data_IF_579668377064
#
_entry.id   IF_579668377064
#
_cell.length_a   1.000
_cell.length_b   1.000
_cell.length_c   1.000
_cell.angle_alpha   90.00
_cell.angle_beta   90.00
_cell.angle_gamma   90.00
#
_symmetry.space_group_name_H-M   'P 1'
#
loop_
_entity.id
_entity.type
_entity.pdbx_description
1 polymer ?
#
# COMPACT_ATOMS: atom_id res chain seq x y z
N UNK A 1 -21.17 4.70 15.71
CA UNK A 1 -20.80 6.21 14.15
C UNK A 1 -21.73 6.30 14.02
N UNK A 2 -22.65 7.73 13.71
CA UNK A 2 -23.75 7.47 13.24
C UNK A 2 -23.16 7.50 11.28
N UNK A 3 -24.43 7.02 10.35
CA UNK A 3 -24.35 7.17 9.08
C UNK A 3 -23.49 8.40 8.32
N UNK A 4 -24.19 9.21 8.98
CA UNK A 4 -23.95 10.91 8.23
C UNK A 4 -22.41 11.43 8.88
N UNK A 5 -22.02 11.00 10.07
CA UNK A 5 -20.63 11.12 10.19
C UNK A 5 -19.93 10.05 9.81
N UNK A 6 -20.03 9.23 8.95
CA UNK A 6 -18.99 8.65 8.15
C UNK A 6 -19.33 8.51 7.05
N UNK A 7 -20.41 9.27 6.35
CA UNK A 7 -20.17 9.56 5.01
C UNK A 7 -19.60 10.79 5.30
N UNK A 8 -19.57 11.90 6.02
CA UNK A 8 -18.90 12.75 5.75
C UNK A 8 -17.45 12.74 6.19
N UNK A 9 -16.83 11.65 7.16
CA UNK A 9 -15.72 11.42 7.11
C UNK A 9 -14.96 10.70 5.93
N UNK A 10 -16.06 10.38 5.05
CA UNK A 10 -15.25 9.43 3.48
C UNK A 10 -15.03 10.58 2.48
N UNK A 11 -16.62 11.51 2.34
CA UNK A 11 -16.29 12.73 1.85
C UNK A 11 -14.79 13.81 2.22
N UNK A 12 -14.52 13.85 3.16
CA UNK A 12 -13.34 14.40 3.70
C UNK A 12 -12.18 13.88 3.24
N UNK A 13 -11.93 12.44 3.38
CA UNK A 13 -11.10 11.52 2.65
C UNK A 13 -10.73 12.00 1.21
N UNK A 14 -11.89 11.96 0.28
CA UNK A 14 -11.79 12.17 -0.72
C UNK A 14 -11.30 13.36 -1.34
N UNK A 15 -11.89 14.36 -1.18
CA UNK A 15 -11.49 15.70 -1.05
C UNK A 15 -10.19 16.16 -0.66
N UNK A 16 -9.66 15.81 0.05
CA UNK A 16 -8.50 16.08 0.84
C UNK A 16 -7.70 15.42 -0.32
N UNK A 17 -7.51 13.93 -0.73
CA UNK A 17 -6.49 13.73 -1.85
C UNK A 17 -7.01 14.34 -2.88
N UNK A 18 -8.27 15.04 -3.63
CA UNK A 18 -8.27 15.39 -4.87
C UNK A 18 -7.93 16.90 -4.74
N UNK A 19 -7.89 17.93 -3.50
CA UNK A 19 -6.93 19.20 -3.32
C UNK A 19 -5.53 18.62 -3.49
N UNK A 20 -5.19 17.75 -3.09
CA UNK A 20 -3.87 17.38 -2.36
C UNK A 20 -2.98 17.11 -3.84
N UNK A 21 -4.02 16.43 -5.02
CA UNK A 21 -3.44 15.52 -6.73
C UNK A 21 -3.92 17.41 -7.70
N UNK A 22 -4.83 18.12 -7.26
CA UNK A 22 -5.06 19.17 -8.03
C UNK A 22 -4.12 20.77 -7.83
N UNK A 23 -3.26 20.44 -6.76
CA UNK A 23 -2.60 21.45 -5.94
C UNK A 23 -1.59 22.06 -7.20
N UNK A 24 -1.44 22.95 -7.43
CA UNK A 24 0.13 23.55 -7.59
C UNK A 24 0.97 24.38 -6.33
N UNK A 25 0.57 24.94 -5.16
CA UNK A 25 0.88 25.07 -4.40
C UNK A 25 1.05 24.55 -3.16
N UNK A 26 2.39 24.70 -2.74
CA UNK A 26 3.03 24.44 -1.38
C UNK A 26 1.80 23.94 -0.54
N UNK A 27 1.10 24.98 0.21
CA UNK A 27 0.41 25.06 1.01
C UNK A 27 -0.83 24.49 1.22
N UNK A 28 -1.70 24.58 0.20
CA UNK A 28 -2.86 23.91 -0.56
C UNK A 28 -2.29 22.26 -0.51
N UNK A 29 -1.09 21.73 -0.86
CA UNK A 29 -1.34 20.40 -1.03
C UNK A 29 -0.69 20.05 0.74
N UNK A 30 -0.43 21.05 1.46
CA UNK A 30 0.09 20.58 2.75
C UNK A 30 -1.33 20.29 3.81
N UNK A 31 -2.26 21.32 3.70
CA UNK A 31 -3.88 21.46 4.23
C UNK A 31 -4.69 20.23 3.74
N UNK A 32 -4.13 19.64 2.40
CA UNK A 32 -5.10 18.37 2.02
C UNK A 32 -4.87 17.71 2.62
N UNK A 33 -3.18 17.31 2.90
CA UNK A 33 -2.42 16.24 3.87
C UNK A 33 -3.01 16.36 5.38
N UNK A 34 -3.42 17.13 5.68
CA UNK A 34 -3.49 17.18 7.27
C UNK A 34 -5.11 17.05 7.13
N UNK A 35 -6.20 17.27 6.65
CA UNK A 35 -7.52 17.15 6.28
C UNK A 35 -7.66 15.61 6.37
N UNK A 36 -6.64 14.87 5.11
CA UNK A 36 -6.52 13.78 5.01
C UNK A 36 -6.14 12.90 6.50
N UNK A 37 -5.02 13.48 7.54
CA UNK A 37 -4.71 12.84 8.51
C UNK A 37 -6.01 12.84 10.04
N UNK A 38 -6.84 14.14 9.45
CA UNK A 38 -7.79 14.49 10.56
C UNK A 38 -8.91 13.37 10.33
N UNK A 39 -9.52 13.23 9.18
CA UNK A 39 -10.06 12.38 8.74
C UNK A 39 -10.03 10.84 9.24
N UNK A 40 -8.86 10.64 8.89
CA UNK A 40 -8.65 9.20 9.36
C UNK A 40 -8.35 8.50 10.53
N UNK A 41 -8.20 9.59 11.94
CA UNK A 41 -8.15 9.19 13.08
C UNK A 41 -9.41 8.63 13.54
N UNK A 42 -10.50 9.31 13.42
CA UNK A 42 -12.29 8.50 14.28
C UNK A 42 -12.48 7.62 13.63
N UNK A 43 -11.64 7.16 11.98
CA UNK A 43 -12.26 6.01 11.78
C UNK A 43 -11.19 4.91 12.17
N UNK A 44 -9.64 4.72 12.57
CA UNK A 44 -9.11 4.52 13.13
C UNK A 44 -9.42 3.87 14.35
N UNK A 45 -10.09 4.86 15.04
CA UNK A 45 -10.48 5.17 16.35
C UNK A 45 -12.25 4.11 17.01
N UNK A 46 -12.70 3.83 15.53
CA UNK A 46 -13.60 3.19 15.45
C UNK A 46 -14.49 2.18 16.50
N UNK A 47 -13.37 1.26 16.44
CA UNK A 47 -13.43 0.13 17.80
C UNK A 47 -12.47 0.51 18.90
N UNK A 48 -13.75 1.16 20.34
CA UNK A 48 -13.36 1.65 21.67
C UNK A 48 -12.07 0.85 22.04
N UNK A 49 -11.19 0.58 21.93
CA UNK A 49 -10.02 -0.59 22.41
C UNK A 49 -9.02 0.41 23.02
N UNK A 50 -7.81 -0.04 23.77
CA UNK A 50 -6.81 0.02 23.99
C UNK A 50 -6.08 -0.08 22.49
N UNK A 51 -6.13 -1.28 21.77
CA UNK A 51 -5.23 -1.32 20.67
C UNK A 51 -5.17 -0.60 19.36
N UNK A 52 -6.94 0.02 19.36
CA UNK A 52 -7.00 1.23 18.80
C UNK A 52 -6.67 2.35 18.56
N UNK A 53 -6.47 2.91 20.13
CA UNK A 53 -6.57 3.91 20.71
C UNK A 53 -4.97 4.55 20.75
N UNK A 54 -4.06 3.19 20.65
CA UNK A 54 -2.83 2.85 20.31
C UNK A 54 -2.16 3.13 18.94
N UNK A 55 -3.00 2.60 17.71
CA UNK A 55 -2.98 2.75 16.46
C UNK A 55 -3.59 3.92 16.36
N UNK A 56 -4.25 4.96 16.87
CA UNK A 56 -4.27 6.05 16.47
C UNK A 56 -3.14 7.16 16.93
N UNK A 57 -2.75 6.81 18.30
CA UNK A 57 -2.08 7.65 18.91
C UNK A 57 -0.71 7.96 17.80
N UNK A 58 -0.25 6.42 17.30
CA UNK A 58 0.91 5.99 16.66
C UNK A 58 0.96 6.55 15.71
N UNK A 59 -0.35 6.40 14.42
CA UNK A 59 -0.75 7.51 13.15
C UNK A 59 -0.17 8.82 13.61
N UNK A 60 -0.93 9.49 14.58
CA UNK A 60 -0.99 11.19 14.68
C UNK A 60 0.38 11.66 14.68
N UNK A 61 1.31 10.90 15.90
CA UNK A 61 2.53 11.49 16.33
C UNK A 61 3.04 11.50 14.87
N UNK A 62 3.15 10.25 14.16
CA UNK A 62 3.87 10.30 12.68
C UNK A 62 3.32 10.77 11.45
N UNK A 63 2.04 11.21 11.28
CA UNK A 63 1.98 12.03 10.48
C UNK A 63 1.75 13.44 10.77
N UNK A 64 1.18 13.83 11.60
CA UNK A 64 2.05 15.00 12.11
C UNK A 64 3.04 15.87 12.17
N UNK A 65 4.14 14.84 12.34
CA UNK A 65 5.52 14.80 12.14
C UNK A 65 5.96 15.36 10.93
N UNK A 66 5.13 14.36 9.99
CA UNK A 66 5.56 14.25 8.74
C UNK A 66 5.28 15.67 8.20
N UNK A 67 3.97 16.07 8.42
CA UNK A 67 2.79 17.22 8.02
C UNK A 67 3.88 18.41 8.40
N UNK A 68 4.57 18.59 9.41
CA UNK A 68 5.25 19.69 10.05
C UNK A 68 7.04 19.85 9.19
N UNK A 69 7.43 18.90 8.86
CA UNK A 69 8.66 18.54 7.97
C UNK A 69 8.56 19.38 6.43
N UNK A 70 6.92 18.81 6.06
CA UNK A 70 6.56 19.18 4.77
C UNK A 70 6.56 20.86 4.96
N UNK A 71 5.88 21.42 6.30
CA UNK A 71 5.86 22.88 6.06
C UNK A 71 6.67 23.24 6.17
N UNK A 72 8.06 22.78 6.93
CA UNK A 72 9.19 23.45 7.37
C UNK A 72 10.31 23.37 5.89
N UNK A 73 9.97 22.42 5.18
CA UNK A 73 10.70 22.35 3.61
C UNK A 73 9.90 22.89 2.60
N UNK A 74 8.79 23.21 2.74
CA UNK A 74 7.77 24.42 2.31
C UNK A 74 8.20 25.78 2.02
N UNK A 75 8.67 26.07 3.30
CA UNK A 75 8.62 27.52 4.05
C UNK A 75 10.20 27.76 3.52
N UNK A 76 11.20 26.75 3.61
CA UNK A 76 12.58 27.27 3.15
C UNK A 76 12.54 27.22 1.72
N UNK A 77 12.20 26.50 1.35
CA UNK A 77 11.73 26.47 -0.29
C UNK A 77 11.42 27.82 -0.69
N UNK A 78 10.38 28.60 -0.34
CA UNK A 78 9.85 29.86 -0.28
C UNK A 78 10.90 30.91 -0.25
N UNK A 79 11.32 30.68 1.26
CA UNK A 79 12.17 31.43 1.67
C UNK A 79 13.49 31.82 0.69
N UNK A 80 13.82 30.96 0.11
CA UNK A 80 15.00 30.64 -1.14
C UNK A 80 14.58 31.19 -2.47
N UNK A 81 13.64 30.81 -3.06
CA UNK A 81 13.12 31.50 -4.09
C UNK A 81 11.76 32.05 -4.68
N UNK A 82 11.30 32.52 -3.40
CA UNK A 82 10.29 33.90 -3.20
C UNK A 82 8.64 33.32 -3.82
N UNK A 83 8.92 31.66 -4.37
CA UNK A 83 7.39 30.88 -4.93
C UNK A 83 7.22 29.56 -3.73
N UNK A 84 6.00 29.79 -4.08
CA UNK A 84 5.13 28.50 -3.61
C UNK A 84 4.96 27.10 -4.76
N UNK A 85 5.06 27.30 -5.54
CA UNK A 85 5.33 26.64 -6.59
C UNK A 85 5.54 24.87 -6.65
N UNK A 86 4.77 23.99 -6.20
CA UNK A 86 5.39 22.40 -6.34
C UNK A 86 6.39 21.91 -7.40
N UNK A 87 6.40 22.87 -8.42
CA UNK A 87 7.74 22.38 -9.23
C UNK A 87 8.37 22.79 -9.39
N UNK A 88 8.82 24.44 -8.40
CA UNK A 88 9.95 25.35 -8.59
C UNK A 88 10.87 24.65 -7.09
N UNK A 89 11.15 24.06 -6.72
CA UNK A 89 11.90 23.54 -5.79
C UNK A 89 13.68 23.39 -6.22
N UNK A 90 14.05 24.16 -5.90
CA UNK A 90 15.81 24.01 -6.76
C UNK A 90 16.59 23.56 -5.64
N UNK A 91 16.95 23.80 -4.30
CA UNK A 91 17.77 23.49 -3.28
C UNK A 91 17.95 22.58 -3.03
N UNK A 92 18.54 21.84 -2.59
CA UNK A 92 18.78 20.15 -2.28
C UNK A 92 17.94 19.44 -1.09
N UNK A 93 18.51 20.62 0.51
CA UNK A 93 18.11 20.87 1.18
C UNK A 93 16.80 20.55 1.60
N UNK A 94 15.57 21.98 0.86
CA UNK A 94 14.20 21.29 1.08
C UNK A 94 13.72 20.01 0.31
N UNK A 95 14.25 20.06 -0.98
CA UNK A 95 14.36 18.49 -1.24
C UNK A 95 14.49 17.51 -0.66
N UNK A 96 15.54 16.91 0.05
CA UNK A 96 16.02 15.89 0.72
C UNK A 96 14.66 15.96 2.18
N UNK A 97 14.53 17.20 2.51
CA UNK A 97 13.12 16.87 3.91
C UNK A 97 12.22 17.01 3.39
N UNK A 98 11.37 17.30 1.94
CA UNK A 98 10.05 16.85 1.39
C UNK A 98 10.12 15.25 1.05
N UNK A 99 11.47 14.85 0.58
CA UNK A 99 11.19 13.44 0.57
C UNK A 99 11.45 12.38 1.98
N UNK A 100 11.98 13.22 2.87
CA UNK A 100 12.21 12.14 4.16
C UNK A 100 10.98 12.21 4.70
N UNK A 101 10.16 13.57 4.83
CA UNK A 101 8.89 13.78 5.21
C UNK A 101 7.47 12.87 4.31
N UNK A 102 7.58 12.51 2.91
CA UNK A 102 6.83 12.10 2.17
C UNK A 102 6.98 10.17 2.59
N UNK A 103 8.26 9.70 2.62
CA UNK A 103 8.56 8.73 2.88
C UNK A 103 7.98 8.14 4.11
N UNK A 104 7.94 9.12 5.24
CA UNK A 104 7.74 8.88 6.74
C UNK A 104 5.83 9.04 6.29
N UNK A 105 5.49 9.30 5.66
CA UNK A 105 3.95 9.43 5.49
C UNK A 105 3.67 8.19 4.69
N UNK A 106 4.28 7.84 3.91
CA UNK A 106 3.95 6.44 3.25
C UNK A 106 4.20 4.80 3.66
N UNK A 107 5.56 4.97 4.97
CA UNK A 107 5.66 4.31 5.32
C UNK A 107 6.92 3.14 4.96
N UNK A 108 7.60 4.22 4.28
CA UNK A 108 8.90 3.87 3.59
C UNK A 108 10.56 3.44 4.31
N UNK A 109 10.74 2.79 4.38
CA UNK A 109 12.28 2.27 5.41
C UNK A 109 13.27 3.81 4.95
N UNK A 110 13.77 4.14 6.42
CA UNK A 110 13.68 3.44 7.47
C UNK A 110 12.14 3.43 8.22
N UNK A 111 11.71 4.69 8.13
CA UNK A 111 10.45 4.98 9.06
C UNK A 111 9.20 3.99 8.70
N UNK A 112 9.60 3.19 8.72
CA UNK A 112 8.29 2.00 8.43
C UNK A 112 7.42 1.25 9.56
N UNK A 113 8.23 1.33 10.54
CA UNK A 113 7.84 0.51 11.85
C UNK A 113 6.22 0.74 12.33
N UNK A 114 5.83 2.02 12.63
CA UNK A 114 5.03 2.58 12.91
C UNK A 114 3.71 2.09 11.74
N UNK A 115 3.58 1.85 10.32
CA UNK A 115 3.00 1.01 9.49
C UNK A 115 2.18 0.00 9.68
N UNK A 116 3.29 -1.43 10.47
CA UNK A 116 2.86 -2.71 11.10
C UNK A 116 2.24 -2.35 11.88
N UNK A 117 2.31 -1.62 13.19
CA UNK A 117 1.32 -1.40 14.17
C UNK A 117 0.34 -1.08 13.89
N UNK A 118 0.20 0.08 13.46
CA UNK A 118 -1.08 1.03 13.07
C UNK A 118 -2.06 0.08 11.99
N UNK A 119 -1.94 -0.83 11.33
CA UNK A 119 -2.46 -1.68 10.46
C UNK A 119 -2.96 -3.21 11.23
N UNK A 120 -2.43 -3.89 12.29
CA UNK A 120 -2.34 -4.27 13.28
C UNK A 120 -3.79 -3.47 14.25
N UNK A 121 -3.46 -2.93 14.63
CA UNK A 121 -4.87 -2.05 15.79
C UNK A 121 -5.90 -1.59 15.23
N UNK A 122 -5.62 -1.66 14.14
CA UNK A 122 -7.16 -0.92 12.80
C UNK A 122 -8.43 -1.84 12.68
N UNK A 123 -9.55 -1.77 12.22
CA UNK A 123 -10.31 -3.19 11.53
C UNK A 123 -9.68 -2.92 10.27
N UNK A 124 -9.90 -4.43 9.69
CA UNK A 124 -9.64 -4.96 8.73
C UNK A 124 -10.33 -4.04 7.51
N UNK A 125 -11.22 -3.50 7.41
CA UNK A 125 -12.12 -2.51 6.20
C UNK A 125 -11.15 -0.84 6.67
N UNK A 126 -10.51 -0.49 7.57
CA UNK A 126 -9.67 1.16 7.15
C UNK A 126 -8.58 0.54 7.13
N UNK A 127 -7.93 -0.69 7.73
CA UNK A 127 -6.56 -1.18 7.47
C UNK A 127 -6.21 -1.34 5.27
N UNK A 128 -7.38 -1.51 4.74
CA UNK A 128 -7.54 -1.65 3.69
C UNK A 128 -7.61 0.19 3.17
N UNK A 129 -8.20 1.12 3.77
CA UNK A 129 -8.19 2.54 3.23
C UNK A 129 -7.03 3.10 3.72
N UNK A 130 -6.00 2.43 4.46
CA UNK A 130 -4.93 3.10 4.93
C UNK A 130 -3.61 2.00 3.65
N UNK A 131 -3.82 1.31 3.38
CA UNK A 131 -3.00 0.42 2.25
C UNK A 131 -3.17 1.14 1.25
N UNK A 132 -4.38 1.74 0.91
CA UNK A 132 -4.50 1.78 -0.66
C UNK A 132 -4.32 3.43 -1.06
N UNK A 133 -6.20 4.04 -0.17
CA UNK A 133 -6.48 5.49 -0.02
C UNK A 133 -5.07 6.40 0.29
N UNK A 134 -4.60 5.92 1.31
CA UNK A 134 -3.54 6.90 2.00
C UNK A 134 -2.36 7.18 1.13
N UNK A 135 -1.99 6.35 0.53
CA UNK A 135 -0.77 6.28 -0.48
C UNK A 135 -1.00 6.99 -1.75
N UNK A 136 -2.12 7.65 -2.38
CA UNK A 136 -2.38 8.06 -3.62
C UNK A 136 -1.56 9.26 -3.21
N UNK A 137 -1.91 10.24 -2.09
CA UNK A 137 -1.69 11.74 -2.28
C UNK A 137 -0.68 12.04 -1.88
N UNK A 138 0.40 11.20 -0.81
CA UNK A 138 1.75 11.17 -0.89
C UNK A 138 2.82 10.62 -2.24
N UNK A 139 1.89 9.84 -2.72
CA UNK A 139 2.73 9.19 -3.79
C UNK A 139 2.38 10.22 -5.36
N UNK A 140 1.37 11.19 -5.53
CA UNK A 140 0.93 12.31 -6.45
C UNK A 140 2.04 13.51 -6.11
N UNK A 141 2.74 13.65 -4.58
CA UNK A 141 3.79 14.96 -4.61
C UNK A 141 5.38 14.37 -5.13
N UNK A 142 5.15 12.94 -4.89
CA UNK A 142 6.59 12.43 -5.28
C UNK A 142 6.27 12.67 -6.08
N UNK A 143 5.57 12.26 -7.71
CA UNK A 143 5.51 12.11 -9.04
C UNK A 143 5.95 13.35 -9.54
N UNK A 144 5.08 14.60 -8.57
CA UNK A 144 5.40 16.16 -9.05
C UNK A 144 6.32 16.57 -8.87
N UNK A 145 7.41 15.72 -7.91
CA UNK A 145 8.97 16.29 -7.82
C UNK A 145 9.78 15.31 -8.38
N UNK A 146 9.30 14.69 -9.21
CA UNK A 146 10.29 13.87 -9.94
C UNK A 146 11.21 14.09 -10.83
N UNK A 147 11.17 15.36 -11.61
CA UNK A 147 12.29 16.14 -11.95
C UNK A 147 13.59 16.42 -11.63
N UNK A 148 13.19 17.15 -9.88
CA UNK A 148 13.88 17.71 -8.98
C UNK A 148 14.75 16.34 -8.58
N UNK A 149 14.78 15.40 -8.44
CA UNK A 149 14.77 13.98 -7.90
C UNK A 149 16.31 13.52 -8.30
N UNK A 150 17.20 13.56 -7.45
CA UNK A 150 18.06 12.69 -7.38
C UNK A 150 17.61 11.22 -7.50
N UNK A 151 17.84 10.53 -8.49
CA UNK A 151 17.45 9.31 -8.69
C UNK A 151 18.34 8.13 -7.65
N UNK A 152 19.19 8.37 -7.58
CA UNK A 152 20.19 7.43 -7.09
C UNK A 152 19.25 7.25 -5.57
N UNK A 153 19.27 8.53 -5.06
CA UNK A 153 18.36 8.15 -3.39
C UNK A 153 17.09 7.54 -3.55
N UNK A 154 15.95 7.73 -4.63
CA UNK A 154 14.66 6.79 -4.72
C UNK A 154 14.91 5.49 -5.39
N UNK A 155 16.35 4.99 -5.76
CA UNK A 155 16.84 3.82 -6.07
C UNK A 155 17.24 3.15 -4.61
N UNK A 156 17.93 3.99 -3.78
CA UNK A 156 18.38 3.56 -2.64
C UNK A 156 17.22 3.03 -1.86
N UNK A 157 16.04 4.15 -1.62
CA UNK A 157 15.17 3.84 -0.72
C UNK A 157 14.06 2.51 -1.11
N UNK A 158 13.58 2.18 -2.46
CA UNK A 158 13.11 1.68 -3.17
C UNK A 158 13.48 0.33 -2.66
N UNK A 159 15.32 0.08 -2.62
CA UNK A 159 15.47 -1.26 -2.59
C UNK A 159 15.39 -1.70 -1.03
N UNK A 160 15.77 -0.54 -0.20
CA UNK A 160 15.61 -1.04 1.37
C UNK A 160 14.24 -1.06 1.73
N UNK A 161 13.08 0.01 1.62
CA UNK A 161 11.89 -0.89 1.65
C UNK A 161 11.57 -2.04 1.05
N UNK A 162 11.89 -2.61 0.00
CA UNK A 162 11.74 -4.00 -0.18
C UNK A 162 11.87 -4.92 0.37
N UNK A 163 13.75 -4.75 0.79
CA UNK A 163 14.48 -5.64 1.74
C UNK A 163 13.69 -5.61 3.03
N UNK A 164 13.48 -4.64 3.76
CA UNK A 164 12.48 -4.57 5.04
C UNK A 164 11.84 -5.19 4.91
N UNK A 165 10.64 -4.64 3.54
CA UNK A 165 9.11 -5.23 3.57
C UNK A 165 8.63 -6.91 3.44
N UNK A 166 10.28 -7.66 2.84
CA UNK A 166 10.19 -8.90 2.91
C UNK A 166 10.68 -9.32 3.79
N UNK A 167 11.74 -9.13 4.57
CA UNK A 167 12.23 -9.68 5.84
C UNK A 167 11.30 -9.48 7.34
N UNK A 168 10.65 -8.53 7.37
CA UNK A 168 9.30 -8.16 8.28
C UNK A 168 8.50 -9.00 8.43
N UNK A 169 7.86 -9.32 6.72
CA UNK A 169 6.97 -10.46 6.84
C UNK A 169 7.28 -11.86 7.16
N UNK A 170 7.96 -12.50 7.15
CA UNK A 170 8.31 -13.68 7.11
C UNK A 170 8.09 -14.24 8.22
N UNK A 171 8.28 -13.28 9.58
CA UNK A 171 7.83 -13.47 11.15
C UNK A 171 6.59 -13.19 11.37
N UNK A 172 5.66 -13.04 10.46
CA UNK A 172 4.22 -12.86 10.46
C UNK A 172 3.33 -13.89 10.84
N UNK A 173 2.35 -14.06 11.93
CA UNK A 173 1.13 -15.20 11.71
C UNK A 173 -0.10 -14.14 11.50
N UNK A 174 -0.31 -12.58 12.16
CA UNK A 174 -1.26 -12.22 11.93
C UNK A 174 -1.11 -11.18 10.21
N UNK A 175 -2.52 -11.82 9.47
CA UNK A 175 -3.06 -11.53 8.35
C UNK A 175 -2.51 -9.77 8.02
N UNK A 176 -3.06 -9.37 9.21
CA UNK A 176 -2.93 -7.77 8.92
C UNK A 176 -1.36 -7.28 8.70
N UNK A 177 -0.74 -7.89 9.51
CA UNK A 177 1.00 -7.44 9.68
C UNK A 177 1.76 -7.84 8.43
N UNK A 178 1.11 -8.98 7.96
CA UNK A 178 2.01 -9.77 6.91
C UNK A 178 1.10 -8.44 5.36
N UNK A 179 0.14 -8.01 5.53
CA UNK A 179 -0.35 -7.36 4.38
C UNK A 179 0.61 -6.02 4.35
N UNK A 180 0.73 -5.38 5.93
CA UNK A 180 1.22 -4.12 6.06
C UNK A 180 2.73 -4.19 5.66
N UNK A 181 3.73 -4.92 6.19
CA UNK A 181 5.25 -5.73 5.01
C UNK A 181 5.08 -6.24 3.70
N UNK A 182 4.15 -6.68 2.91
CA UNK A 182 4.15 -6.29 2.02
C UNK A 182 3.71 -5.01 1.05
N UNK A 183 3.06 -4.19 1.52
CA UNK A 183 2.95 -3.00 1.26
C UNK A 183 3.88 -1.87 1.45
N UNK A 184 4.98 -2.33 2.13
CA UNK A 184 6.31 -1.49 2.08
C UNK A 184 6.58 -1.92 0.92
N UNK A 185 6.99 -3.44 0.72
CA UNK A 185 7.89 -3.85 -0.13
C UNK A 185 7.26 -3.46 -1.64
N UNK A 186 6.12 -3.59 -1.86
CA UNK A 186 5.42 -2.74 -3.12
C UNK A 186 5.78 -1.16 -3.14
N UNK A 187 5.37 -0.79 -2.06
CA UNK A 187 5.69 0.91 -2.16
C UNK A 187 7.12 1.15 -2.77
N UNK A 188 8.14 0.29 -2.12
CA UNK A 188 9.33 -0.18 -2.54
C UNK A 188 9.68 -0.01 -4.24
N UNK A 189 8.94 -1.03 -4.52
CA UNK A 189 8.70 -1.12 -6.05
C UNK A 189 8.37 0.49 -7.28
N UNK A 190 7.30 0.34 -6.04
CA UNK A 190 6.45 2.16 -6.87
C UNK A 190 7.52 3.15 -7.32
N UNK A 191 8.34 3.40 -5.92
CA UNK A 191 9.02 3.89 -5.48
C UNK A 191 10.34 4.16 -6.50
N UNK A 192 10.71 2.80 -6.83
CA UNK A 192 12.15 2.38 -7.83
C UNK A 192 11.25 2.95 -9.21
N UNK A 193 10.44 2.46 -9.78
CA UNK A 193 9.93 2.78 -10.72
C UNK A 193 9.02 4.12 -11.06
N UNK A 194 9.11 4.93 -10.28
CA UNK A 194 8.97 6.61 -10.00
C UNK A 194 10.75 7.17 -9.82
N UNK A 195 11.66 6.58 -10.03
CA UNK A 195 13.16 6.95 -10.23
C UNK A 195 13.58 6.92 -11.64
N UNK A 196 12.54 6.25 -12.60
CA UNK A 196 13.19 5.73 -13.47
C UNK A 196 12.10 6.23 -14.83
N UNK A 197 10.91 5.65 -14.81
CA UNK A 197 9.65 6.38 -15.29
C UNK A 197 8.23 6.30 -14.55
N UNK A 198 7.84 8.08 -14.65
CA UNK A 198 6.18 8.27 -14.19
C UNK A 198 5.32 7.17 -14.57
N UNK A 199 5.09 6.49 -15.73
CA UNK A 199 4.09 5.89 -16.21
C UNK A 199 4.47 5.18 -16.21
N UNK A 200 5.21 3.85 -15.91
CA UNK A 200 5.80 2.97 -14.82
C UNK A 200 5.05 2.96 -13.43
N UNK A 201 5.46 3.54 -13.00
CA UNK A 201 5.15 4.24 -11.61
C UNK A 201 3.61 4.23 -11.42
N UNK A 202 2.65 4.76 -12.10
CA UNK A 202 1.24 4.82 -12.31
C UNK A 202 0.22 3.59 -12.42
N UNK A 203 1.21 2.74 -13.54
CA UNK A 203 0.65 1.46 -14.08
C UNK A 203 0.75 0.30 -12.57
N UNK A 204 2.46 0.75 -12.31
CA UNK A 204 2.27 -0.23 -11.17
C UNK A 204 1.58 -0.35 -9.40
N UNK A 205 1.48 1.17 -9.40
CA UNK A 205 -0.16 1.49 -8.30
C UNK A 205 -0.97 1.43 -8.78
N UNK A 206 -1.54 1.28 -9.37
CA UNK A 206 -3.05 0.80 -9.61
C UNK A 206 -3.12 -0.58 -10.17
N UNK A 207 -1.88 -1.87 -10.32
CA UNK A 207 -2.01 -3.32 -10.03
C UNK A 207 -1.83 -3.20 -8.44
N UNK A 208 -1.07 -2.51 -7.51
CA UNK A 208 -0.71 -2.67 -6.36
C UNK A 208 -2.47 -2.37 -5.65
N UNK A 209 -2.85 -1.49 -5.66
CA UNK A 209 -4.52 -1.18 -5.52
C UNK A 209 -5.00 -1.98 -5.93
N UNK A 210 -5.32 -2.50 -7.21
CA UNK A 210 -6.26 -3.45 -7.71
C UNK A 210 -5.76 -4.88 -6.82
N UNK A 211 -4.94 -5.44 -6.92
CA UNK A 211 -4.51 -6.87 -5.94
C UNK A 211 -4.50 -6.20 -4.32
N UNK A 212 -4.34 -5.38 -3.93
CA UNK A 212 -4.71 -4.79 -2.58
C UNK A 212 -6.15 -5.20 -1.67
N UNK A 213 -6.88 -4.14 -3.12
CA UNK A 213 -8.30 -4.24 -2.64
C UNK A 213 -8.83 -5.14 -2.75
N UNK A 214 -8.50 -6.53 -3.39
CA UNK A 214 -9.24 -7.70 -3.69
C UNK A 214 -8.90 -8.61 -2.24
N UNK A 215 -7.59 -8.86 -1.92
CA UNK A 215 -6.75 -9.72 -0.95
C UNK A 215 -8.06 -9.05 0.53
N UNK A 216 -7.90 -8.00 0.52
CA UNK A 216 -8.95 -7.43 1.66
C UNK A 216 -10.32 -7.47 1.91
N UNK A 217 -10.83 -7.53 0.72
CA UNK A 217 -11.94 -7.89 0.49
C UNK A 217 -12.28 -9.61 0.85
N UNK A 218 -11.53 -9.73 0.67
CA UNK A 218 -11.41 -11.84 0.80
C UNK A 218 -11.86 -11.87 2.34
N UNK A 219 -10.62 -11.55 3.19
CA UNK A 219 -10.22 -11.19 4.37
C UNK A 219 -11.87 -10.37 5.31
N UNK A 220 -12.41 -9.59 4.41
CA UNK A 220 -13.52 -8.92 5.17
C UNK A 220 -14.50 -9.38 5.02
N UNK A 221 -15.00 -10.20 3.87
CA UNK A 221 -15.83 -11.72 3.68
C UNK A 221 -15.70 -13.00 4.72
N UNK A 222 -14.83 -13.49 4.97
CA UNK A 222 -14.39 -14.75 5.69
C UNK A 222 -14.30 -14.25 7.30
N UNK A 223 -13.97 -12.47 7.18
CA UNK A 223 -13.27 -12.56 9.02
C UNK A 223 -12.25 -12.68 9.48
N UNK A 224 -11.25 -13.00 8.58
CA UNK A 224 -10.11 -13.90 9.48
C UNK A 224 -9.04 -12.96 9.88
N UNK A 225 -8.19 -13.20 11.03
CA UNK A 225 -7.45 -12.42 11.92
C UNK A 225 -5.93 -12.95 11.11
N UNK A 226 -5.98 -14.15 11.76
CA UNK A 226 -4.99 -15.20 11.61
C UNK A 226 -4.97 -15.98 10.43
N UNK A 227 -3.67 -16.66 9.87
CA UNK A 227 -3.26 -17.61 9.32
C UNK A 227 -3.86 -19.04 9.65
N UNK A 228 -4.44 -19.03 10.89
CA UNK A 228 -5.22 -20.22 11.80
C UNK A 228 -6.57 -20.14 10.98
N UNK A 229 -7.18 -18.53 11.05
CA UNK A 229 -8.66 -18.44 10.92
C UNK A 229 -8.59 -18.79 9.33
N UNK A 230 -7.71 -18.08 8.39
CA UNK A 230 -7.97 -18.43 7.19
C UNK A 230 -7.99 -20.04 6.50
N UNK A 231 -7.16 -20.77 6.99
CA UNK A 231 -7.17 -22.39 7.00
C UNK A 231 -8.50 -22.91 7.13
N UNK A 232 -9.18 -22.51 8.45
CA UNK A 232 -10.76 -23.24 9.31
C UNK A 232 -11.56 -22.43 7.95
N UNK A 233 -11.21 -21.43 7.24
CA UNK A 233 -12.68 -20.84 6.54
C UNK A 233 -12.96 -21.56 5.04
N UNK A 234 -11.64 -23.01 5.01
CA UNK A 234 -11.61 -23.49 3.42
C UNK A 234 -12.87 -24.26 3.73
N UNK A 235 -13.35 -25.00 4.46
CA UNK A 235 -15.22 -25.56 4.93
C UNK A 235 -15.98 -25.44 4.84
N UNK A 236 -15.90 -23.34 4.45
CA UNK A 236 -17.15 -22.64 4.35
C UNK A 236 -18.00 -22.00 3.01
N UNK A 237 -16.40 -21.31 2.67
CA UNK A 237 -16.00 -20.77 1.33
C UNK A 237 -14.70 -20.99 0.26
N UNK A 238 -14.88 -22.55 -0.12
CA UNK A 238 -13.98 -22.28 -1.55
C UNK A 238 -13.65 -21.99 -2.21
N UNK A 239 -14.78 -21.37 -3.06
CA UNK A 239 -14.11 -20.99 -4.05
C UNK A 239 -13.77 -19.27 -3.91
N UNK A 240 -13.69 -18.48 -2.90
CA UNK A 240 -13.44 -17.36 -2.26
C UNK A 240 -12.19 -17.54 -1.92
N UNK A 241 -11.67 -18.71 -1.43
CA UNK A 241 -10.33 -18.77 -0.74
C UNK A 241 -9.55 -19.02 -2.01
N UNK A 242 -9.84 -20.02 -2.90
CA UNK A 242 -9.20 -20.35 -4.35
C UNK A 242 -9.37 -19.09 -5.26
N UNK A 243 -9.81 -17.99 -4.62
CA UNK A 243 -9.58 -16.87 -5.79
C UNK A 243 -8.26 -16.23 -4.68
N UNK A 244 -8.25 -16.16 -3.32
CA UNK A 244 -7.69 -15.45 -2.68
C UNK A 244 -6.36 -16.04 -3.00
N UNK A 245 -5.79 -17.46 -2.77
CA UNK A 245 -4.45 -17.93 -3.61
C UNK A 245 -4.08 -17.57 -4.44
N UNK A 246 -4.99 -17.54 -5.77
CA UNK A 246 -4.35 -16.45 -6.64
C UNK A 246 -4.08 -15.31 -6.55
N UNK A 247 -4.70 -14.57 -5.91
CA UNK A 247 -4.14 -12.54 -5.61
C UNK A 247 -3.26 -12.85 -4.58
N UNK A 248 -2.80 -13.90 -3.96
CA UNK A 248 -2.05 -13.76 -2.92
C UNK A 248 -0.74 -14.62 -3.78
N UNK A 249 -0.36 -14.60 -5.11
CA UNK A 249 0.44 -15.41 -5.76
C UNK A 249 0.64 -14.40 -6.22
N UNK A 250 -0.63 -14.10 -7.38
CA UNK A 250 -0.34 -12.16 -7.85
C UNK A 250 0.53 -11.46 -7.39
N UNK A 251 0.66 -11.18 -6.02
CA UNK A 251 0.83 -10.20 -5.12
C UNK A 251 2.72 -10.62 -5.43
N UNK A 252 2.81 -12.08 -4.78
CA UNK A 252 4.09 -12.57 -4.91
C UNK A 252 4.57 -12.48 -6.64
N UNK A 253 3.91 -11.99 -7.33
CA UNK A 253 4.58 -11.56 -9.26
C UNK A 253 5.03 -12.89 -9.34
N UNK A 254 3.96 -14.09 -9.47
CA UNK A 254 4.51 -15.39 -10.33
C UNK A 254 3.79 -15.30 -11.86
N UNK A 255 4.49 -15.69 -12.81
CA UNK A 255 3.84 -15.56 -14.18
C UNK A 255 3.37 -16.61 -13.90
N UNK A 256 1.98 -16.67 -14.50
CA UNK A 256 1.46 -16.28 -15.51
C UNK A 256 0.24 -14.89 -14.94
N UNK A 257 0.77 -14.36 -13.61
CA UNK A 257 -0.67 -13.57 -13.14
C UNK A 257 0.08 -12.24 -12.87
N UNK A 258 -0.94 -11.23 -13.13
CA UNK A 258 -0.80 -9.73 -13.11
C UNK A 258 0.79 -8.86 -12.73
N UNK A 259 0.38 -9.44 -11.13
CA UNK A 259 1.55 -8.90 -10.13
C UNK A 259 2.50 -9.09 -10.76
N UNK A 260 3.41 -9.96 -11.73
CA UNK A 260 4.24 -10.21 -12.22
C UNK A 260 4.88 -8.73 -13.43
N UNK A 261 3.74 -8.16 -13.97
CA UNK A 261 3.63 -7.41 -15.07
C UNK A 261 4.59 -6.25 -14.43
N UNK A 262 4.37 -5.43 -13.05
CA UNK A 262 5.04 -4.37 -12.56
C UNK A 262 6.80 -4.73 -12.53
N UNK A 263 6.76 -5.71 -11.85
CA UNK A 263 8.03 -6.31 -11.56
C UNK A 263 9.03 -6.89 -12.96
N UNK A 264 8.52 -6.80 -13.56
CA UNK A 264 9.11 -7.55 -15.17
C UNK A 264 9.36 -6.14 -15.79
N UNK A 265 8.46 -5.02 -15.84
CA UNK A 265 8.91 -4.24 -16.51
C UNK A 265 9.53 -3.13 -15.76
N UNK A 266 10.19 -3.02 -14.53
CA UNK A 266 10.94 -2.39 -13.45
C UNK A 266 12.52 -2.89 -13.81
N UNK A 267 12.80 -4.68 -13.99
CA UNK A 267 13.79 -5.13 -13.90
C UNK A 267 14.05 -4.73 -15.46
N UNK A 268 13.34 -4.79 -16.31
CA UNK A 268 13.48 -4.38 -17.89
C UNK A 268 14.03 -2.98 -17.88
N UNK A 269 13.59 -1.83 -17.81
CA UNK A 269 13.96 -0.41 -17.40
C UNK A 269 14.93 -0.56 -16.87
N UNK A 270 15.69 -1.12 -15.76
CA UNK A 270 16.88 -1.15 -14.71
C UNK A 270 18.19 -1.33 -15.42
N UNK A 271 17.65 -2.76 -16.37
CA UNK A 271 18.86 -3.54 -17.12
C UNK A 271 19.53 -2.58 -18.24
N UNK A 272 18.15 -1.69 -19.11
CA UNK A 272 18.34 -0.71 -20.12
C UNK A 272 19.14 0.67 -19.89
N UNK A 273 19.09 0.60 -18.43
CA UNK A 273 19.60 1.88 -18.00
C UNK A 273 20.81 1.87 -17.34
N UNK A 274 21.49 0.51 -17.38
CA UNK A 274 22.89 0.09 -17.12
C UNK A 274 22.80 -0.18 -15.21
N UNK A 275 21.86 -0.54 -14.50
CA UNK A 275 21.43 -0.61 -13.17
C UNK A 275 21.34 -1.69 -12.87
N UNK A 276 22.38 -2.58 -13.56
CA UNK A 276 22.09 -4.48 -13.24
C UNK A 276 22.64 -4.74 -12.03
N UNK A 277 23.50 -4.38 -11.11
CA UNK A 277 23.54 -5.10 -9.91
C UNK A 277 22.03 -4.37 -9.34
N UNK A 278 21.59 -3.44 -9.01
CA UNK A 278 20.63 -3.37 -8.29
C UNK A 278 19.36 -3.95 -8.77
N UNK A 279 19.23 -4.69 -9.94
CA UNK A 279 18.23 -5.26 -10.84
C UNK A 279 18.07 -5.93 -10.30
N UNK A 280 19.39 -6.82 -9.95
CA UNK A 280 19.57 -8.31 -9.79
C UNK A 280 19.18 -8.42 -7.66
N UNK A 281 19.38 -7.60 -7.20
CA UNK A 281 18.97 -7.39 -5.36
C UNK A 281 17.81 -6.71 -5.15
N UNK A 282 17.20 -6.29 -6.16
CA UNK A 282 15.46 -5.93 -6.11
C UNK A 282 14.94 -7.63 -6.55
N UNK A 283 15.56 -8.17 -7.12
CA UNK A 283 15.12 -9.75 -7.77
C UNK A 283 14.71 -10.35 -6.86
N UNK A 284 16.29 -10.34 -6.47
CA UNK A 284 16.35 -11.40 -4.99
C UNK A 284 15.65 -10.91 -3.93
N UNK A 285 15.70 -9.79 -3.50
CA UNK A 285 14.79 -8.70 -2.49
C UNK A 285 12.80 -9.55 -2.50
N UNK A 286 12.42 -9.51 -3.39
CA UNK A 286 11.37 -9.91 -3.99
C UNK A 286 10.97 -11.61 -3.40
N UNK A 287 12.30 -12.44 -3.78
CA UNK A 287 12.41 -14.06 -2.86
C UNK A 287 11.33 -14.16 -1.75
N UNK A 288 12.03 -12.99 -0.41
CA UNK A 288 11.30 -13.62 1.01
C UNK A 288 9.63 -13.40 1.00
N UNK A 289 9.40 -12.31 0.20
CA UNK A 289 7.94 -12.12 -0.26
C UNK A 289 7.32 -13.16 -0.34
N UNK A 290 7.62 -13.76 -1.64
CA UNK A 290 7.00 -14.81 -2.43
C UNK A 290 6.75 -16.08 -1.24
N UNK A 291 7.91 -16.25 -0.19
CA UNK A 291 7.87 -17.46 0.40
C UNK A 291 6.78 -17.00 1.44
N UNK A 292 6.52 -15.91 2.24
CA UNK A 292 5.39 -16.06 3.44
C UNK A 292 3.96 -16.12 2.72
N UNK A 293 3.96 -15.13 1.66
CA UNK A 293 2.80 -15.88 0.60
C UNK A 293 2.44 -17.03 0.49
N UNK A 294 3.95 -17.68 -0.04
CA UNK A 294 3.40 -19.19 -0.48
C UNK A 294 2.69 -20.26 1.12
N UNK A 295 3.98 -19.59 2.16
CA UNK A 295 2.86 -19.91 3.31
C UNK A 295 1.84 -19.53 3.60
N UNK A 296 0.93 -18.39 3.12
CA UNK A 296 -0.11 -18.75 3.97
C UNK A 296 -1.16 -19.52 2.77
N UNK A 297 -0.86 -18.99 1.29
CA UNK A 297 -1.50 -20.02 0.82
C UNK A 297 -1.41 -21.88 0.40
N UNK A 298 -0.24 -22.22 1.80
CA UNK A 298 -0.51 -23.52 1.68
C UNK A 298 -1.14 -24.16 3.24
N UNK A 299 -1.05 -23.02 4.01
CA UNK A 299 -2.00 -23.25 5.08
C UNK A 299 -3.89 -23.01 4.77
N UNK A 300 -3.70 -22.34 3.40
CA UNK A 300 -5.43 -22.25 3.30
C UNK A 300 -5.89 -23.31 2.06
N UNK A 301 -4.95 -24.33 1.73
CA UNK A 301 -5.70 -24.49 0.49
C UNK A 301 -4.60 -26.28 0.40
N UNK A 302 -3.53 -26.05 0.34
CA UNK A 302 -2.54 -27.61 0.40
C UNK A 302 -2.64 -28.32 1.43
N UNK A 303 -3.34 -27.46 2.69
CA UNK A 303 -3.29 -28.62 4.00
C UNK A 303 -4.93 -28.03 4.62
N UNK A 304 -5.75 -28.83 4.74
CA UNK A 304 -6.88 -29.03 5.27
C UNK A 304 -6.75 -28.82 7.18
N UNK A 305 -6.31 -27.84 7.81
CA UNK A 305 -6.09 -28.24 9.24
C UNK A 305 -7.39 -28.35 10.04
N UNK A 306 -7.54 -29.10 11.09
CA UNK A 306 -8.90 -29.44 12.01
C UNK A 306 -9.89 -28.52 11.83
N UNK A 307 -11.12 -28.82 11.67
CA UNK A 307 -12.05 -27.57 12.03
C UNK A 307 -12.38 -28.03 13.09
N UNK A 308 -13.37 -27.04 14.08
CA UNK A 308 -14.47 -26.44 14.97
C UNK A 308 -15.41 -27.66 14.79
N UNK A 309 -16.34 -27.84 15.48
CA UNK A 309 -17.28 -28.69 15.78
C UNK A 309 -18.50 -27.51 15.25
N UNK A 310 -18.30 -26.16 15.76
CA UNK A 310 -18.93 -25.23 15.08
C UNK A 310 -19.40 -24.71 13.72
N UNK A 311 -18.54 -25.16 12.71
CA UNK A 311 -17.81 -24.69 11.45
C UNK A 311 -19.56 -25.45 10.91
N UNK A 312 -19.92 -26.79 11.46
CA UNK A 312 -21.51 -27.26 11.11
C UNK A 312 -22.32 -26.60 10.58
N UNK A 313 -22.34 -25.15 12.18
CA UNK A 313 -23.52 -24.36 11.69
C UNK A 313 -23.39 -23.22 10.95
N UNK A 314 -22.17 -22.93 10.31
CA UNK A 314 -21.77 -21.77 9.36
C UNK A 314 -22.42 -22.23 7.67
N UNK A 315 -22.61 -23.94 7.93
CA UNK A 315 -23.24 -24.29 6.82
C UNK A 315 -24.38 -23.48 6.13
N UNK A 316 -25.44 -23.26 6.73
CA UNK A 316 -26.71 -23.02 7.33
C UNK A 316 -27.26 -21.46 6.37
N UNK A 317 -25.79 -20.42 6.98
CA UNK A 317 -26.03 -19.14 6.39
C UNK A 317 -25.48 -18.93 5.41
N UNK A 318 -26.20 -18.28 4.76
CA UNK A 318 -25.37 -18.04 3.06
C UNK A 318 -24.42 -16.74 3.53
N UNK A 319 -23.27 -16.51 3.36
CA UNK A 319 -22.61 -15.22 2.56
C UNK A 319 -22.81 -14.26 2.24
N UNK A 320 -22.81 -12.92 2.41
CA UNK A 320 -23.67 -11.55 1.37
C UNK A 320 -22.52 -11.35 0.46
N UNK A 321 -23.73 -11.57 -0.65
CA UNK A 321 -22.83 -10.88 -1.86
C UNK A 321 -22.52 -9.93 -2.31
N UNK A 322 -21.34 -9.44 -2.00
CA UNK A 322 -20.98 -8.20 -2.68
C UNK A 322 -20.24 -8.08 -4.03
N UNK A 323 -20.99 -7.47 -4.83
CA UNK A 323 -20.36 -7.11 -6.24
C UNK A 323 -19.44 -7.15 -6.40
N UNK A 324 -18.81 -5.91 -5.75
CA UNK A 324 -17.09 -5.44 -6.27
C UNK A 324 -16.14 -6.71 -6.41
N UNK A 325 -16.38 -7.64 -5.28
CA UNK A 325 -15.37 -8.62 -4.75
C UNK A 325 -15.04 -9.44 -6.34
N UNK A 326 -15.90 -10.09 -6.65
CA UNK A 326 -15.58 -10.71 -8.25
C UNK A 326 -14.77 -9.83 -8.94
N UNK A 327 -15.12 -8.81 -9.31
CA UNK A 327 -14.40 -8.01 -10.64
C UNK A 327 -12.93 -7.46 -9.88
N UNK A 328 -12.93 -7.31 -8.62
CA UNK A 328 -11.59 -6.98 -8.16
C UNK A 328 -10.48 -7.87 -8.10
N UNK A 329 -11.00 -9.49 -7.82
CA UNK A 329 -10.42 -10.56 -8.33
C UNK A 329 -10.04 -10.99 -9.25
N UNK A 330 -11.17 -11.34 -10.58
CA UNK A 330 -10.35 -11.29 -11.39
C UNK A 330 -9.80 -10.18 -12.60
N UNK A 331 -9.70 -8.92 -12.08
CA UNK A 331 -9.07 -8.16 -12.45
C UNK A 331 -7.61 -8.25 -12.20
N UNK A 332 -7.24 -8.87 -10.75
CA UNK A 332 -6.04 -9.01 -9.99
C UNK A 332 -5.37 -10.69 -10.36
N UNK A 333 -5.79 -11.31 -11.33
CA UNK A 333 -5.28 -12.58 -12.36
C UNK A 333 -5.11 -12.19 -13.64
N UNK A 334 -6.11 -11.47 -14.25
CA UNK A 334 -5.71 -11.80 -16.11
C UNK A 334 -5.18 -10.69 -17.00
N UNK A 335 -5.04 -9.33 -16.17
CA UNK A 335 -4.74 -8.54 -16.85
C UNK A 335 -3.30 -8.68 -17.60
N UNK A 336 -2.86 -9.76 -17.66
CA UNK A 336 -1.62 -10.01 -18.16
C UNK A 336 -1.19 -9.45 -19.66
N UNK A 337 -2.24 -10.18 -20.18
CA UNK A 337 -2.33 -10.03 -21.34
C UNK A 337 -2.68 -8.50 -22.29
N UNK A 338 -3.26 -8.01 -21.35
CA UNK A 338 -3.37 -6.32 -21.62
C UNK A 338 -2.04 -5.78 -21.35
N UNK A 339 -1.46 -6.17 -21.24
CA UNK A 339 0.43 -5.72 -20.92
C UNK A 339 0.71 -4.37 -21.91
N UNK A 340 0.34 -4.06 -23.61
CA UNK A 340 0.78 -3.56 -24.52
C UNK A 340 -0.32 -2.06 -24.38
N UNK A 341 -1.42 -2.21 -23.69
CA UNK A 341 -2.66 -1.14 -23.70
C UNK A 341 -2.10 -0.57 -22.54
N UNK A 342 -1.48 -1.22 -21.32
CA UNK A 342 -1.64 -0.50 -20.19
C UNK A 342 -0.23 0.42 -20.12
N UNK A 343 0.75 -0.13 -20.66
CA UNK A 343 2.20 0.81 -21.08
C UNK A 343 2.12 1.60 -22.16
N UNK A 344 1.04 1.60 -23.26
CA UNK A 344 0.91 2.79 -23.65
C UNK A 344 0.02 3.61 -23.58
N UNK A 345 -1.19 3.92 -22.65
CA UNK A 345 -2.42 4.57 -22.47
C UNK A 345 -1.91 5.50 -21.45
N UNK A 346 -0.52 5.20 -20.56
CA UNK A 346 -0.47 5.67 -19.77
C UNK A 346 0.93 6.42 -19.44
#
# INVERSE_FOLDING_TARGET
MGSMVFTLLVAGLSTSTIITMSSHHWLLAWLGLELNTLCMLPLIFKKRHPRATEATTKYFLMQATAAAIILLASTLNAWQTGQWNIMNTNSNMPIALLYASLALKLGLAPAHLWYIEVLQGTTTSTALIITTWQKIAPLTLIYMLHSHMHTNILLCLGLLSTLTGAWTGLNQTQVRKVLAASSIAHVGWIVTALALQQTLATVTLIIYITMTTSIFMTFIFSSTKTLQDMGTAWSTTPPLLASALMTLMSLGGLPPLTGFLPKWLILKELTTSGFTPLSTALALSSLPAIYFYIRMAYITMLTTPPNTTNTEQKWRFKSPNHMIAPLSLMLSMIMLPLTPLLYMTV
#
